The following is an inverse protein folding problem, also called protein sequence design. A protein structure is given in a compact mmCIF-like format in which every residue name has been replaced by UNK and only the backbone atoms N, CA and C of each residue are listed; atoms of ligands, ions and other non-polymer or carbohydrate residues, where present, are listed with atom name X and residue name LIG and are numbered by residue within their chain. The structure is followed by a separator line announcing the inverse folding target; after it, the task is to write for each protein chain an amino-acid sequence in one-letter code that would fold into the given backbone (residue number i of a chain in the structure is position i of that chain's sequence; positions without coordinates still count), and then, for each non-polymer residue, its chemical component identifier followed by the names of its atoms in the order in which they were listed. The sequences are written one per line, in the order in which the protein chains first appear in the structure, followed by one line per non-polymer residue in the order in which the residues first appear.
data_IF_051837796737
#
_entry.id   IF_051837796737
#
_cell.length_a   1.000
_cell.length_b   1.000
_cell.length_c   1.000
_cell.angle_alpha   90.00
_cell.angle_beta   90.00
_cell.angle_gamma   90.00
#
_symmetry.space_group_name_H-M   'P 1'
#
loop_
_entity.id
_entity.type
_entity.pdbx_description
1 polymer ?
#
# COMPACT_ATOMS: atom_id res chain seq x y z
N UNK A 1 -28.43 14.09 -33.99
CA UNK A 1 -28.89 15.85 -33.41
C UNK A 1 -30.29 15.62 -34.11
N UNK A 2 -31.57 15.57 -33.25
CA UNK A 2 -32.68 16.19 -33.95
C UNK A 2 -32.53 17.78 -33.25
N UNK A 3 -33.38 17.82 -34.21
CA UNK A 3 -33.42 20.02 -33.99
C UNK A 3 -34.44 20.21 -32.68
N UNK A 4 -34.12 20.95 -31.91
CA UNK A 4 -35.05 21.67 -31.21
C UNK A 4 -34.52 21.10 -29.59
N UNK A 5 -34.36 19.94 -29.53
CA UNK A 5 -34.40 19.13 -27.46
C UNK A 5 -32.47 19.29 -27.28
N UNK A 6 -31.70 19.67 -28.18
CA UNK A 6 -30.39 19.84 -27.70
C UNK A 6 -29.39 20.71 -27.43
N UNK A 7 -28.76 20.81 -26.49
CA UNK A 7 -28.21 22.21 -26.18
C UNK A 7 -27.21 22.65 -26.81
N UNK A 8 -26.38 23.62 -27.19
CA UNK A 8 -25.08 24.03 -28.16
C UNK A 8 -24.36 23.01 -27.74
N UNK A 9 -23.16 22.74 -28.85
CA UNK A 9 -22.12 22.30 -28.29
C UNK A 9 -20.72 23.43 -28.73
N UNK A 10 -19.90 23.69 -28.22
CA UNK A 10 -19.13 24.34 -28.42
C UNK A 10 -17.49 22.88 -28.04
N UNK A 11 -16.32 23.84 -29.21
CA UNK A 11 -15.16 23.70 -28.68
C UNK A 11 -14.41 24.63 -27.71
N UNK A 12 -14.79 23.75 -26.16
CA UNK A 12 -14.45 24.52 -24.60
C UNK A 12 -12.75 23.93 -24.49
N UNK A 13 -11.45 24.76 -24.32
CA UNK A 13 -10.33 24.76 -23.55
C UNK A 13 -10.66 24.13 -21.83
N UNK A 14 -10.77 23.04 -21.84
CA UNK A 14 -10.40 22.42 -20.42
C UNK A 14 -9.10 22.95 -19.79
N UNK A 15 -8.79 23.92 -18.75
CA UNK A 15 -7.96 23.62 -17.92
C UNK A 15 -7.59 23.66 -16.45
N UNK A 16 -6.89 22.42 -16.48
CA UNK A 16 -6.60 22.06 -14.56
C UNK A 16 -5.80 22.63 -14.06
N UNK A 17 -5.74 22.61 -13.17
CA UNK A 17 -4.71 23.32 -12.18
C UNK A 17 -3.65 22.47 -11.80
N UNK A 18 -2.83 21.19 -12.52
CA UNK A 18 -1.82 20.85 -12.81
C UNK A 18 -1.17 21.70 -14.48
N UNK A 19 -1.70 22.98 -14.65
CA UNK A 19 -1.25 23.28 -16.18
C UNK A 19 -1.47 22.34 -17.72
N UNK A 20 -2.17 22.01 -17.10
CA UNK A 20 -2.24 20.82 -18.55
C UNK A 20 -3.49 21.44 -19.12
N UNK A 21 -3.87 21.95 -20.27
CA UNK A 21 -4.47 22.08 -21.00
C UNK A 21 -5.31 21.25 -22.31
N UNK A 22 -6.42 20.85 -22.65
CA UNK A 22 -7.04 20.03 -23.63
C UNK A 22 -8.34 20.75 -24.14
N UNK A 23 -7.87 19.89 -25.51
CA UNK A 23 -9.72 20.74 -26.36
C UNK A 23 -10.49 20.06 -25.83
N UNK A 24 -11.25 20.39 -25.45
CA UNK A 24 -12.91 18.77 -25.02
C UNK A 24 -14.14 19.72 -25.75
N UNK A 25 -14.89 19.00 -26.27
CA UNK A 25 -16.36 19.58 -26.48
C UNK A 25 -17.59 19.25 -25.17
N UNK A 26 -17.66 20.87 -25.13
CA UNK A 26 -18.98 20.37 -24.10
C UNK A 26 -19.69 21.66 -24.72
N UNK A 27 -21.10 21.97 -23.87
CA UNK A 27 -22.25 22.92 -23.37
C UNK A 27 -21.67 24.32 -23.08
N UNK A 28 -20.68 24.24 -22.12
CA UNK A 28 -20.10 25.28 -21.18
C UNK A 28 -19.23 25.62 -21.47
N UNK A 29 -18.66 27.29 -21.87
CA UNK A 29 -17.95 27.68 -22.74
C UNK A 29 -16.60 27.88 -21.72
N UNK A 30 -16.45 26.98 -20.58
CA UNK A 30 -15.34 27.50 -19.55
C UNK A 30 -15.33 26.14 -18.39
N UNK A 31 -13.97 25.48 -18.97
CA UNK A 31 -14.13 23.75 -17.99
C UNK A 31 -13.13 24.60 -17.33
N UNK A 32 -13.18 24.76 -15.63
CA UNK A 32 -11.80 24.68 -14.30
C UNK A 32 -11.76 23.05 -14.31
N UNK A 33 -10.87 22.45 -14.03
CA UNK A 33 -10.49 20.75 -13.33
C UNK A 33 -9.51 21.03 -12.27
N UNK A 34 -10.08 20.60 -11.14
CA UNK A 34 -9.20 20.40 -10.07
C UNK A 34 -8.25 18.83 -10.60
N UNK A 35 -8.41 17.95 -11.17
CA UNK A 35 -7.39 16.78 -11.56
C UNK A 35 -7.78 16.47 -12.83
N UNK A 36 -6.73 16.82 -13.32
CA UNK A 36 -6.32 15.64 -14.82
C UNK A 36 -5.96 14.25 -14.91
N UNK A 37 -6.34 13.51 -16.01
CA UNK A 37 -5.88 12.46 -16.14
C UNK A 37 -4.16 12.15 -15.79
N UNK A 38 -3.48 13.76 -16.25
CA UNK A 38 -1.81 13.50 -15.84
C UNK A 38 -1.28 14.00 -14.23
N UNK A 39 -2.59 13.17 -13.50
CA UNK A 39 -2.18 14.19 -11.69
C UNK A 39 -3.07 13.24 -11.31
N UNK A 40 -4.45 13.15 -11.71
CA UNK A 40 -4.96 11.50 -10.17
C UNK A 40 -4.28 10.51 -10.27
N UNK A 41 -4.11 10.67 -8.37
CA UNK A 41 -2.91 9.65 -8.02
C UNK A 41 -2.78 8.20 -8.77
N UNK A 42 -3.81 7.71 -8.94
CA UNK A 42 -4.32 6.61 -10.13
C UNK A 42 -3.38 6.45 -11.68
N UNK A 43 -3.32 7.46 -12.10
CA UNK A 43 -3.15 6.98 -13.40
C UNK A 43 -1.29 7.47 -13.36
N UNK A 44 -0.91 8.04 -12.14
CA UNK A 44 0.54 8.48 -12.53
C UNK A 44 1.10 7.15 -11.51
N UNK A 45 0.48 6.00 -11.33
CA UNK A 45 0.98 4.92 -10.83
C UNK A 45 1.64 4.78 -9.82
N UNK A 46 1.47 5.99 -8.47
CA UNK A 46 2.49 6.11 -7.26
C UNK A 46 1.02 5.30 -6.38
N UNK A 47 0.72 4.27 -6.51
CA UNK A 47 0.62 3.41 -5.28
C UNK A 47 0.95 3.83 -4.35
N UNK A 48 0.12 4.48 -3.23
CA UNK A 48 0.53 4.97 -2.16
C UNK A 48 0.62 3.88 -1.12
N UNK A 49 1.75 3.22 -1.32
CA UNK A 49 2.16 2.40 -0.51
C UNK A 49 1.86 2.81 1.21
N UNK A 50 0.57 2.34 1.68
CA UNK A 50 0.09 2.25 2.54
C UNK A 50 1.18 1.37 3.52
N UNK A 51 2.64 1.70 3.98
CA UNK A 51 3.39 1.27 4.46
C UNK A 51 3.00 -0.14 5.38
N UNK A 52 3.46 -1.86 5.22
CA UNK A 52 2.66 -2.81 5.82
C UNK A 52 3.20 -2.55 7.31
N UNK A 53 4.21 -1.38 7.94
CA UNK A 53 5.03 -1.31 9.14
C UNK A 53 3.90 -1.30 10.41
N UNK A 54 2.52 -0.91 9.63
CA UNK A 54 1.30 -0.92 10.93
C UNK A 54 1.16 -1.81 10.77
N UNK A 55 1.01 -3.33 10.23
CA UNK A 55 0.07 -4.65 10.18
C UNK A 55 1.06 -5.67 11.38
N UNK A 56 2.79 -5.39 10.91
CA UNK A 56 3.25 -5.99 11.68
C UNK A 56 3.45 -5.52 12.84
N UNK A 57 3.57 -4.31 12.99
CA UNK A 57 3.52 -4.05 14.88
C UNK A 57 2.33 -4.13 15.48
N UNK A 58 1.39 -4.20 14.97
CA UNK A 58 -0.27 -4.07 15.84
C UNK A 58 -0.05 -6.12 15.77
N UNK A 59 0.84 -6.51 15.34
CA UNK A 59 0.62 -8.06 15.46
C UNK A 59 1.88 -8.40 16.45
N UNK A 60 3.28 -7.48 16.39
CA UNK A 60 3.98 -7.61 17.17
C UNK A 60 3.46 -7.39 19.34
N UNK A 61 2.46 -6.22 18.85
CA UNK A 61 2.13 -5.84 20.06
C UNK A 61 0.72 -6.59 20.37
N UNK A 62 0.35 -7.23 19.87
CA UNK A 62 -0.62 -8.32 20.81
C UNK A 62 0.32 -9.60 20.67
N UNK A 63 0.79 -9.97 19.96
CA UNK A 63 1.25 -11.66 20.24
C UNK A 63 2.94 -11.96 20.39
N UNK A 64 3.23 -10.64 20.48
CA UNK A 64 4.79 -10.92 20.71
C UNK A 64 5.42 -11.21 21.67
N UNK A 65 4.46 -11.15 22.63
CA UNK A 65 4.63 -11.58 24.54
C UNK A 65 4.50 -13.11 24.79
N UNK A 66 3.14 -13.95 23.76
CA UNK A 66 3.41 -15.01 23.59
C UNK A 66 4.33 -15.76 22.92
N UNK A 67 4.89 -15.10 21.97
CA UNK A 67 5.68 -15.86 21.11
C UNK A 67 7.19 -15.62 21.64
N UNK A 68 7.80 -14.87 21.91
CA UNK A 68 9.00 -14.51 22.91
C UNK A 68 8.83 -15.88 24.19
N UNK A 69 8.19 -15.63 24.94
CA UNK A 69 7.83 -16.90 26.05
C UNK A 69 8.29 -17.82 25.20
N UNK A 70 7.31 -18.28 24.02
CA UNK A 70 7.33 -20.13 23.79
C UNK A 70 8.64 -20.16 23.09
N UNK A 71 9.29 -18.77 22.24
CA UNK A 71 10.97 -19.59 21.76
C UNK A 71 11.89 -19.57 22.65
N UNK A 72 11.53 -19.08 23.94
CA UNK A 72 12.56 -18.90 25.40
C UNK A 72 12.49 -20.35 25.69
N UNK A 73 11.42 -20.94 25.88
CA UNK A 73 11.11 -22.08 26.25
C UNK A 73 11.38 -23.33 25.44
N UNK A 74 11.40 -22.71 24.28
CA UNK A 74 12.05 -24.04 22.78
C UNK A 74 13.52 -23.60 22.97
N UNK A 75 14.14 -22.51 22.61
CA UNK A 75 15.83 -22.33 23.59
C UNK A 75 16.13 -23.25 24.26
N UNK A 76 15.57 -23.08 25.50
CA UNK A 76 15.84 -23.95 27.03
C UNK A 76 16.08 -25.26 26.51
N UNK A 77 14.77 -25.60 26.36
CA UNK A 77 14.58 -27.15 25.97
C UNK A 77 15.44 -27.67 24.56
N UNK A 78 16.14 -26.83 24.02
CA UNK A 78 17.01 -27.54 22.76
C UNK A 78 18.57 -27.57 23.40
N UNK A 79 18.84 -26.66 23.94
CA UNK A 79 19.99 -26.05 24.96
C UNK A 79 20.33 -27.22 26.19
N UNK A 80 19.05 -28.03 26.67
CA UNK A 80 19.30 -28.91 27.45
C UNK A 80 19.41 -30.32 27.16
N UNK A 81 18.81 -30.69 25.98
CA UNK A 81 19.03 -31.45 24.64
C UNK A 81 20.58 -31.18 24.30
N UNK A 82 21.01 -30.33 23.83
CA UNK A 82 22.32 -30.53 23.20
C UNK A 82 23.50 -30.87 24.91
N UNK A 83 22.86 -30.32 25.91
CA UNK A 83 23.95 -30.60 27.32
C UNK A 83 23.64 -31.78 27.24
N UNK A 84 23.04 -32.70 26.90
CA UNK A 84 22.54 -34.35 27.61
C UNK A 84 22.90 -35.28 26.49
N UNK A 85 23.24 -34.80 25.59
CA UNK A 85 23.86 -35.54 23.95
C UNK A 85 25.12 -35.34 24.02
N UNK A 86 26.21 -34.19 24.38
CA UNK A 86 27.35 -34.49 24.28
C UNK A 86 27.77 -35.01 25.57
N UNK A 87 27.09 -35.47 26.58
CA UNK A 87 27.55 -35.83 27.77
C UNK A 87 27.32 -37.68 27.78
N UNK A 88 26.90 -38.35 26.99
CA UNK A 88 27.00 -39.94 26.59
C UNK A 88 27.88 -40.12 25.58
N UNK A 89 29.25 -39.68 25.25
CA UNK A 89 30.31 -39.78 23.87
C UNK A 89 31.45 -39.80 25.00
N UNK A 90 31.42 -39.12 25.73
CA UNK A 90 32.66 -39.25 26.61
C UNK A 90 32.78 -40.34 27.45
N UNK A 91 32.87 -41.35 27.52
CA UNK A 91 33.57 -42.38 28.64
C UNK A 91 34.72 -42.79 28.07
N UNK A 92 35.84 -42.43 28.41
CA UNK A 92 37.02 -42.52 28.18
C UNK A 92 37.18 -44.09 28.91
N UNK A 93 37.18 -44.63 28.13
CA UNK A 93 38.50 -46.41 28.01
C UNK A 93 38.16 -47.51 27.98
#
# INVERSE_FOLDING_TARGET
MKEGIHPEYFEVEARCACGATWKTRSTKKELHLEICSNCHPFFTGRQKLIDPEGRVERFTKKFGSQTVASVKEQLKRRKSKAKKSVASQTVPK
#
